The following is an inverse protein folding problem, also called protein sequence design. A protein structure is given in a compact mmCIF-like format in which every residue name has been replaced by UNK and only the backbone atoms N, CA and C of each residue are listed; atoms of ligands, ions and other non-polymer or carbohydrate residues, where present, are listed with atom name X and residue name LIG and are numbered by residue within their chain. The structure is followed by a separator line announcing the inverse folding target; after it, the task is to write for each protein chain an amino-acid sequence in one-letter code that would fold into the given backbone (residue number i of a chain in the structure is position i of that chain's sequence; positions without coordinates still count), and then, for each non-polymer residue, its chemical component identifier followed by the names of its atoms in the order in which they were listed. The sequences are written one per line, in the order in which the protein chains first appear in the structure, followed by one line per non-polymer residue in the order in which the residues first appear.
data_IF_358576634547
#
_entry.id   IF_358576634547
#
_cell.length_a   1.000
_cell.length_b   1.000
_cell.length_c   1.000
_cell.angle_alpha   90.00
_cell.angle_beta   90.00
_cell.angle_gamma   90.00
#
_symmetry.space_group_name_H-M   'P 1'
#
loop_
_entity.id
_entity.type
_entity.pdbx_description
1 polymer ?
#
# COMPACT_ATOMS: atom_id res chain seq x y z
N UNK A 1 0.47 -3.09 16.27
CA UNK A 1 1.49 -2.96 15.07
C UNK A 1 1.92 -4.42 14.88
N UNK A 2 1.82 -4.91 13.52
CA UNK A 2 1.85 -6.60 13.01
C UNK A 2 3.02 -6.20 12.21
N UNK A 3 4.02 -7.41 11.95
CA UNK A 3 4.99 -7.38 11.39
C UNK A 3 4.19 -8.21 9.86
N UNK A 4 4.86 -7.46 8.62
CA UNK A 4 5.00 -7.99 7.50
C UNK A 4 5.54 -9.85 7.53
N UNK A 5 5.95 -10.06 8.70
CA UNK A 5 6.79 -11.44 8.63
C UNK A 5 5.64 -12.28 8.80
N UNK A 6 4.95 -11.65 9.78
CA UNK A 6 3.47 -12.51 11.01
C UNK A 6 2.57 -12.77 10.03
N UNK A 7 2.72 -11.40 9.12
CA UNK A 7 1.27 -11.44 8.26
C UNK A 7 1.53 -13.06 7.45
N UNK A 8 2.88 -12.69 6.71
CA UNK A 8 2.73 -13.66 5.94
C UNK A 8 3.03 -15.34 5.88
N UNK A 9 3.69 -15.70 7.15
CA UNK A 9 3.69 -16.60 7.82
C UNK A 9 2.46 -17.21 8.36
N UNK A 10 1.23 -16.36 8.56
CA UNK A 10 -0.26 -16.14 8.78
C UNK A 10 -0.57 -16.78 7.93
N UNK A 11 -0.37 -16.00 6.62
CA UNK A 11 -1.12 -15.97 5.16
C UNK A 11 -0.73 -17.65 4.91
N UNK A 12 0.18 -18.17 4.76
CA UNK A 12 0.68 -19.07 4.20
C UNK A 12 0.49 -20.70 5.22
N UNK A 13 0.47 -20.32 6.27
CA UNK A 13 0.04 -21.41 7.00
C UNK A 13 -1.18 -21.74 7.28
N UNK A 14 -2.09 -20.85 6.93
CA UNK A 14 -3.83 -20.97 7.03
C UNK A 14 -4.31 -21.90 5.75
N UNK A 15 -3.23 -21.94 4.99
CA UNK A 15 -3.77 -22.63 3.43
C UNK A 15 -4.30 -22.28 2.66
N UNK A 16 -4.40 -21.05 2.52
CA UNK A 16 -5.45 -20.47 2.17
C UNK A 16 -5.20 -20.35 0.23
N UNK A 17 -4.33 -20.97 -0.54
CA UNK A 17 -3.72 -21.10 -1.72
C UNK A 17 -2.79 -19.94 -2.05
N UNK A 18 -2.24 -19.17 -1.07
CA UNK A 18 -1.68 -17.83 -0.87
C UNK A 18 -0.20 -18.55 -1.15
N UNK A 19 0.72 -18.91 -2.19
CA UNK A 19 2.32 -19.42 -2.27
C UNK A 19 3.32 -18.55 -2.35
N UNK A 20 3.06 -17.75 -2.65
CA UNK A 20 3.99 -16.49 -3.59
C UNK A 20 3.01 -14.59 -2.95
N UNK A 21 3.63 -14.82 -1.69
CA UNK A 21 3.55 -13.30 -0.74
C UNK A 21 4.63 -12.41 -1.36
N UNK A 22 4.31 -11.28 -2.21
CA UNK A 22 5.43 -10.66 -2.52
C UNK A 22 6.19 -9.75 -1.22
N UNK A 23 7.40 -9.78 -1.45
CA UNK A 23 8.64 -9.19 -0.51
C UNK A 23 8.48 -7.66 -0.66
N UNK A 24 7.53 -7.47 0.98
CA UNK A 24 7.48 -5.88 0.74
C UNK A 24 9.05 -5.74 1.25
N UNK A 25 9.97 -4.60 0.49
CA UNK A 25 10.88 -4.27 0.65
C UNK A 25 10.89 -3.46 2.21
N UNK A 26 11.05 -4.25 3.44
CA UNK A 26 11.29 -3.53 4.96
C UNK A 26 12.25 -2.92 4.97
N UNK A 27 13.39 -2.69 4.68
CA UNK A 27 14.76 -2.52 4.34
C UNK A 27 14.68 -1.25 4.27
N UNK A 28 15.08 -0.01 4.13
CA UNK A 28 14.58 0.47 6.51
C UNK A 28 13.10 0.13 6.01
N UNK A 29 12.58 0.21 7.36
CA UNK A 29 11.00 0.34 7.62
C UNK A 29 10.18 1.16 6.33
N UNK A 30 9.65 0.18 5.78
CA UNK A 30 8.43 1.85 4.80
C UNK A 30 7.42 2.24 5.61
N UNK A 31 6.93 3.07 5.32
CA UNK A 31 5.20 3.32 5.84
C UNK A 31 4.17 3.67 5.12
N UNK A 32 3.36 2.88 4.78
CA UNK A 32 2.01 3.09 3.74
C UNK A 32 1.47 4.60 4.25
N UNK A 33 0.83 5.08 4.04
CA UNK A 33 -0.33 6.47 4.21
C UNK A 33 -1.43 6.12 3.85
N UNK A 34 -2.43 6.26 4.32
CA UNK A 34 -3.84 5.91 4.84
C UNK A 34 -4.79 7.38 4.44
N UNK A 35 -5.35 7.87 3.65
CA UNK A 35 -6.43 8.57 3.85
C UNK A 35 -8.00 7.62 2.98
N UNK A 36 -8.80 8.74 4.00
CA UNK A 36 -10.68 8.11 4.04
C UNK A 36 -11.41 9.19 3.50
N UNK A 37 -12.10 8.89 2.63
CA UNK A 37 -13.21 10.43 2.42
C UNK A 37 -14.00 10.75 3.89
N UNK A 38 -13.88 11.60 4.10
CA UNK A 38 -14.24 12.02 5.25
C UNK A 38 -15.60 12.57 4.83
N UNK A 39 -16.40 12.48 3.60
CA UNK A 39 -17.77 12.91 3.41
C UNK A 39 -18.34 11.74 3.56
N UNK A 40 -18.33 10.86 3.51
CA UNK A 40 -18.89 10.02 2.98
C UNK A 40 -18.49 7.74 3.59
N UNK A 41 -17.17 8.07 3.44
CA UNK A 41 -16.14 7.00 4.44
C UNK A 41 -16.85 6.09 3.82
N UNK A 42 -16.89 6.00 2.31
CA UNK A 42 -16.98 5.13 1.48
C UNK A 42 -16.11 4.48 0.40
N UNK A 43 -14.81 5.24 0.49
CA UNK A 43 -13.57 5.60 -0.78
C UNK A 43 -12.73 5.53 0.44
N UNK A 44 -11.35 4.66 0.17
CA UNK A 44 -10.10 5.30 0.61
C UNK A 44 -9.26 5.01 -0.41
N UNK A 45 -7.85 5.85 -0.06
CA UNK A 45 -6.63 5.34 -0.99
C UNK A 45 -5.19 4.97 0.62
N UNK A 46 -4.61 4.35 -0.36
CA UNK A 46 -3.44 3.77 0.63
C UNK A 46 -2.14 3.83 -0.76
N UNK A 47 -1.39 4.44 0.09
CA UNK A 47 -0.15 4.93 -0.84
C UNK A 47 1.56 4.48 0.10
N UNK A 48 2.11 4.38 -1.17
CA UNK A 48 3.42 3.82 -0.84
C UNK A 48 4.16 4.64 -1.25
N UNK A 49 5.67 4.43 -0.84
CA UNK A 49 6.65 5.52 -1.18
C UNK A 49 7.85 4.21 -2.01
N UNK A 50 8.11 4.53 -3.29
CA UNK A 50 8.62 3.81 -4.65
C UNK A 50 10.11 4.63 -4.34
N UNK A 51 10.91 3.43 -4.90
CA UNK A 51 12.66 3.95 -5.09
C UNK A 51 12.84 4.89 -5.80
N UNK A 52 11.71 4.58 -7.05
CA UNK A 52 11.73 4.87 -8.19
C UNK A 52 10.88 5.27 -8.85
N UNK A 53 10.51 6.11 -9.83
CA UNK A 53 9.32 6.28 -10.51
C UNK A 53 8.94 5.17 -11.54
N UNK A 54 7.92 4.37 -11.78
CA UNK A 54 7.67 3.34 -12.93
C UNK A 54 6.58 3.83 -13.09
N UNK A 55 6.35 4.12 -14.62
CA UNK A 55 5.68 4.13 -15.55
C UNK A 55 4.26 3.28 -15.49
N UNK A 56 4.49 1.85 -14.82
CA UNK A 56 3.35 0.74 -15.28
C UNK A 56 2.76 0.66 -13.52
N UNK A 57 3.17 1.83 -12.60
CA UNK A 57 2.39 2.01 -11.76
C UNK A 57 2.16 3.39 -10.93
N UNK A 58 1.61 4.15 -12.30
CA UNK A 58 0.60 5.22 -13.04
C UNK A 58 -0.78 4.71 -12.77
N UNK A 59 -1.66 4.70 -11.33
CA UNK A 59 -2.92 4.65 -11.30
C UNK A 59 -3.76 5.92 -10.89
N UNK A 60 -3.11 6.66 -9.71
CA UNK A 60 -4.17 7.88 -9.35
C UNK A 60 -3.02 8.88 -9.08
N UNK A 61 -3.44 10.26 -9.48
CA UNK A 61 -2.38 11.33 -9.04
C UNK A 61 -2.83 12.49 -8.21
N UNK A 62 -2.16 13.05 -7.53
CA UNK A 62 -2.65 14.39 -6.71
C UNK A 62 -2.91 14.21 -5.41
N UNK A 63 -3.70 14.65 -4.83
CA UNK A 63 -3.84 15.20 -3.10
C UNK A 63 -5.18 14.25 -3.03
N UNK A 64 -5.53 12.84 -2.86
CA UNK A 64 -7.01 12.69 -2.58
C UNK A 64 -6.69 11.81 -1.26
N UNK A 65 -8.14 12.33 -0.60
CA UNK A 65 -8.59 12.46 0.46
C UNK A 65 -7.45 12.90 1.49
N UNK A 66 -6.58 13.82 1.48
CA UNK A 66 -5.72 13.84 2.67
C UNK A 66 -3.95 13.45 2.33
N UNK A 67 -3.62 12.32 1.33
CA UNK A 67 -2.84 11.85 0.85
C UNK A 67 -2.23 11.91 -0.45
N UNK A 68 -0.71 12.52 -0.48
CA UNK A 68 -0.14 13.33 -1.82
C UNK A 68 0.47 12.29 -2.83
N UNK A 69 -0.50 11.84 -3.46
CA UNK A 69 -0.54 10.94 -4.71
C UNK A 69 0.67 11.39 -5.31
N UNK A 70 1.85 11.97 -5.59
CA UNK A 70 2.66 12.49 -6.62
C UNK A 70 4.07 11.96 -6.46
N UNK A 71 5.00 12.25 -7.57
CA UNK A 71 6.42 11.96 -7.77
C UNK A 71 6.52 10.07 -7.62
N UNK A 72 7.58 9.98 -6.14
CA UNK A 72 7.52 8.73 -5.87
C UNK A 72 6.21 7.78 -4.93
N UNK A 73 5.14 8.59 -4.72
CA UNK A 73 4.00 8.48 -3.79
C UNK A 73 3.38 7.31 -4.61
N UNK A 74 3.20 6.13 -4.59
CA UNK A 74 2.56 5.73 -5.30
C UNK A 74 1.00 4.84 -4.85
N UNK A 75 -0.04 5.41 -5.15
CA UNK A 75 -1.40 5.49 -4.63
C UNK A 75 -2.43 4.29 -5.34
N UNK A 76 -2.93 3.77 -4.61
CA UNK A 76 -4.33 2.80 -5.03
C UNK A 76 -5.97 3.29 -4.54
N UNK A 77 -6.67 4.01 -5.25
CA UNK A 77 -8.05 4.04 -4.82
C UNK A 77 -9.12 2.96 -4.86
N UNK A 78 -9.80 3.17 -4.14
CA UNK A 78 -10.92 1.95 -3.39
C UNK A 78 -12.15 3.10 -2.94
#
# INVERSE_FOLDING_TARGET
ADSWENLKTTLVNYGIGVSNIPNDPLSPDKTYQYGVDTANYQSYVLAAVLEEESPALKDVDGNLYGVECEGLTYCVRF
#
